data_IF_741708982223
#
_entry.id   IF_741708982223
#
_cell.length_a   1.000
_cell.length_b   1.000
_cell.length_c   1.000
_cell.angle_alpha   90.00
_cell.angle_beta   90.00
_cell.angle_gamma   90.00
#
_symmetry.space_group_name_H-M   'P 1'
#
loop_
_entity.id
_entity.type
_entity.pdbx_description
1 polymer ?
#
# COMPACT_ATOMS: atom_id res chain seq x y z
N UNK A 1 -25.74 -10.25 52.69
CA UNK A 1 -24.71 -10.24 51.21
C UNK A 1 -23.82 -9.25 50.29
N UNK A 2 -22.68 -9.76 50.41
CA UNK A 2 -22.08 -8.89 49.44
C UNK A 2 -21.54 -8.94 47.87
N UNK A 3 -21.64 -7.67 47.55
CA UNK A 3 -21.95 -7.79 45.69
C UNK A 3 -20.88 -7.68 45.05
N UNK A 4 -20.11 -8.76 44.61
CA UNK A 4 -18.69 -8.13 44.27
C UNK A 4 -18.70 -7.97 42.73
N UNK A 5 -18.69 -6.45 42.36
CA UNK A 5 -18.80 -6.13 41.08
C UNK A 5 -17.23 -6.52 39.96
N UNK A 6 -17.45 -7.75 39.26
CA UNK A 6 -16.25 -7.70 38.39
C UNK A 6 -16.34 -7.13 37.01
N UNK A 7 -15.63 -5.70 37.16
CA UNK A 7 -15.46 -5.06 35.92
C UNK A 7 -14.70 -5.55 34.83
N UNK A 8 -15.05 -6.18 33.74
CA UNK A 8 -14.30 -7.02 32.62
C UNK A 8 -13.88 -5.76 31.56
N UNK A 9 -12.90 -5.34 31.74
CA UNK A 9 -12.30 -4.92 30.70
C UNK A 9 -12.26 -5.46 29.59
N UNK A 10 -13.30 -4.77 28.40
CA UNK A 10 -12.60 -5.35 27.39
C UNK A 10 -11.87 -4.70 26.48
N UNK A 11 -10.48 -5.50 26.27
CA UNK A 11 -9.64 -4.63 25.18
C UNK A 11 -10.17 -5.11 24.19
N UNK A 12 -10.60 -3.62 23.31
CA UNK A 12 -10.76 -3.72 21.72
C UNK A 12 -9.51 -4.03 21.16
N UNK A 13 -8.97 -5.00 20.59
CA UNK A 13 -8.02 -5.41 19.48
C UNK A 13 -7.75 -4.34 18.54
N UNK A 14 -6.89 -3.60 18.38
CA UNK A 14 -6.77 -2.62 17.04
C UNK A 14 -6.47 -3.89 15.98
N UNK A 15 -6.96 -4.09 14.75
CA UNK A 15 -6.29 -4.72 13.73
C UNK A 15 -5.87 -3.96 13.19
N UNK A 16 -4.53 -3.76 13.06
CA UNK A 16 -3.28 -3.17 12.53
C UNK A 16 -3.81 -3.99 10.47
N UNK A 17 -4.17 -2.92 10.24
CA UNK A 17 -4.15 -3.39 8.55
C UNK A 17 -2.69 -3.02 8.25
N UNK A 18 -2.43 -4.39 7.42
CA UNK A 18 -0.46 -4.51 6.43
C UNK A 18 -1.14 -3.75 5.19
N UNK A 19 -0.42 -2.72 5.15
CA UNK A 19 0.16 -2.15 3.57
C UNK A 19 -0.05 -2.73 2.28
N UNK A 20 -0.94 -2.99 1.30
CA UNK A 20 -0.90 -3.73 0.20
C UNK A 20 -0.94 -2.76 -1.24
N UNK A 21 -0.23 -3.15 -2.08
CA UNK A 21 -0.03 -3.17 -3.27
C UNK A 21 0.33 -3.87 -4.57
N UNK A 22 -1.36 -4.74 -4.68
CA UNK A 22 -1.44 -5.68 -5.88
C UNK A 22 -1.47 -5.36 -7.23
N UNK A 23 -0.30 -5.56 -7.99
CA UNK A 23 -0.44 -5.40 -9.21
C UNK A 23 -1.49 -5.94 -10.54
N UNK A 24 -1.92 -5.67 -11.49
CA UNK A 24 -3.00 -6.04 -12.63
C UNK A 24 -2.46 -6.09 -13.72
N UNK A 25 -2.56 -6.50 -14.61
CA UNK A 25 -2.52 -6.53 -16.32
C UNK A 25 -3.33 -5.68 -16.92
N UNK A 26 -4.73 -5.28 -16.21
CA UNK A 26 -5.66 -4.55 -17.16
C UNK A 26 -5.52 -3.00 -15.73
N UNK A 27 -6.21 -2.49 -16.70
CA UNK A 27 -6.55 -1.01 -15.62
C UNK A 27 -7.47 -0.91 -14.75
N UNK A 28 -7.88 -1.69 -14.51
CA UNK A 28 -9.48 -1.95 -13.68
C UNK A 28 -9.09 -2.66 -12.42
N UNK A 29 -8.16 -3.41 -12.39
CA UNK A 29 -7.57 -4.36 -11.51
C UNK A 29 -8.15 -5.64 -11.47
N UNK A 30 -8.89 -6.13 -12.64
CA UNK A 30 -9.64 -7.66 -12.05
C UNK A 30 -8.78 -8.60 -13.13
N UNK A 31 -7.72 -8.76 -13.51
CA UNK A 31 -6.56 -9.31 -13.37
C UNK A 31 -5.64 -9.18 -13.29
N UNK A 32 -5.51 -9.91 -11.84
CA UNK A 32 -4.37 -10.08 -10.98
C UNK A 32 -3.02 -9.92 -11.80
N UNK A 33 -2.03 -10.19 -11.07
CA UNK A 33 -0.67 -10.60 -11.82
C UNK A 33 -0.07 -10.58 -10.65
N UNK A 34 0.61 -9.84 -9.80
CA UNK A 34 1.35 -9.77 -8.29
C UNK A 34 0.36 -9.33 -7.39
N UNK A 35 0.67 -10.16 -6.19
CA UNK A 35 0.03 -10.04 -4.89
C UNK A 35 1.40 -9.39 -3.89
N UNK A 36 1.59 -8.18 -3.49
CA UNK A 36 2.27 -7.50 -2.58
C UNK A 36 1.24 -7.32 -1.16
N UNK A 37 1.35 -8.04 -0.13
CA UNK A 37 1.03 -7.12 1.55
C UNK A 37 2.33 -7.63 2.47
N UNK A 38 2.79 -6.83 3.24
CA UNK A 38 3.61 -6.35 4.59
C UNK A 38 3.57 -5.55 5.32
N UNK A 39 3.47 -5.72 6.91
CA UNK A 39 4.05 -4.59 7.30
C UNK A 39 4.84 -3.68 7.49
N UNK A 40 6.19 -4.37 6.82
CA UNK A 40 7.23 -4.19 6.47
C UNK A 40 7.49 -3.62 4.77
N UNK A 41 6.11 -3.37 4.04
CA UNK A 41 6.36 -3.15 2.82
C UNK A 41 6.60 -1.65 2.88
N UNK A 42 7.63 -1.80 2.29
CA UNK A 42 8.26 -0.50 1.81
C UNK A 42 7.90 -0.15 0.00
N UNK A 43 8.78 -0.57 -0.83
CA UNK A 43 8.88 -0.81 -2.16
C UNK A 43 8.07 -1.36 -2.59
N UNK A 44 7.35 -1.49 -3.99
CA UNK A 44 7.06 -2.03 -4.61
C UNK A 44 7.20 -1.42 -6.17
N UNK A 45 8.23 -1.99 -7.18
CA UNK A 45 8.29 -2.13 -8.04
C UNK A 45 7.41 -2.59 -9.06
N UNK A 46 6.93 -2.41 -10.06
CA UNK A 46 5.89 -2.39 -10.97
C UNK A 46 6.30 -3.03 -11.89
N UNK A 47 5.69 -4.54 -11.96
CA UNK A 47 6.32 -5.00 -13.36
C UNK A 47 5.54 -4.10 -14.95
N UNK A 48 6.47 -4.61 -15.73
CA UNK A 48 6.52 -4.06 -17.35
C UNK A 48 5.28 -4.09 -18.22
N UNK A 49 4.81 -5.60 -17.65
CA UNK A 49 3.17 -5.85 -17.98
C UNK A 49 2.00 -5.12 -17.14
N UNK A 50 2.51 -4.71 -15.44
CA UNK A 50 1.19 -4.02 -14.53
C UNK A 50 0.35 -3.03 -15.33
N UNK A 51 -0.47 -2.93 -15.30
CA UNK A 51 -1.27 -1.19 -15.70
C UNK A 51 -2.42 -0.65 -14.56
N UNK A 52 -2.52 -1.31 -13.52
CA UNK A 52 -2.84 -0.99 -12.54
C UNK A 52 -2.17 -1.87 -10.85
N UNK A 53 -2.42 -0.44 -9.74
CA UNK A 53 -2.39 -0.92 -8.26
C UNK A 53 -3.33 -1.16 -7.73
N UNK A 54 -3.99 -1.86 -6.92
CA UNK A 54 -4.72 -1.83 -5.68
C UNK A 54 -4.11 -1.81 -4.77
N UNK A 55 -4.32 -0.33 -4.14
CA UNK A 55 -3.54 0.33 -2.69
C UNK A 55 -4.67 0.26 -1.83
N UNK A 56 -3.91 -0.42 -0.43
CA UNK A 56 -4.87 0.09 0.47
C UNK A 56 -3.32 0.64 1.27
N UNK A 57 -3.89 1.70 2.45
CA UNK A 57 -2.75 2.04 3.36
C UNK A 57 -2.40 1.04 4.75
N UNK A 58 -1.41 1.13 5.16
CA UNK A 58 -1.10 0.77 6.55
C UNK A 58 -0.58 1.49 7.72
N UNK A 59 -0.21 0.77 8.91
CA UNK A 59 0.80 1.47 10.03
C UNK A 59 2.34 0.70 9.90
N UNK A 60 2.94 1.51 10.41
CA UNK A 60 3.76 1.56 11.58
C UNK A 60 3.63 0.48 12.66
N UNK A 61 4.31 -0.45 12.91
CA UNK A 61 4.47 -1.03 14.13
C UNK A 61 3.84 -0.17 15.56
N UNK A 62 4.42 0.94 15.53
CA UNK A 62 3.93 2.16 16.28
C UNK A 62 2.74 2.64 15.92
N UNK A 63 1.90 2.19 15.20
CA UNK A 63 0.80 2.37 15.01
C UNK A 63 0.28 3.89 13.90
N UNK A 64 2.01 4.57 13.72
CA UNK A 64 1.97 5.41 12.64
C UNK A 64 1.02 5.34 11.24
N UNK A 65 0.14 6.09 11.02
CA UNK A 65 -0.31 5.88 9.35
C UNK A 65 0.73 6.13 7.95
N UNK A 66 0.40 5.57 7.40
CA UNK A 66 1.24 5.39 6.35
C UNK A 66 0.42 5.88 4.73
N UNK A 67 0.95 5.83 3.46
CA UNK A 67 0.69 6.08 2.41
C UNK A 67 1.24 5.64 1.28
N UNK A 68 0.51 5.63 0.38
CA UNK A 68 1.24 5.40 -0.99
C UNK A 68 1.47 6.83 -2.01
N UNK A 69 3.09 6.81 -2.18
CA UNK A 69 3.56 7.44 -3.53
C UNK A 69 3.78 7.19 -4.44
N UNK A 70 3.80 7.64 -5.68
CA UNK A 70 4.14 6.87 -6.87
C UNK A 70 5.46 7.85 -7.53
N UNK A 71 6.29 7.00 -7.58
CA UNK A 71 7.83 7.22 -8.49
C UNK A 71 7.70 6.78 -10.10
N UNK A 72 8.57 7.94 -10.88
CA UNK A 72 8.76 7.51 -11.90
C UNK A 72 9.57 6.40 -12.86
N UNK A 73 10.34 6.05 -11.49
CA UNK A 73 11.05 4.95 -12.54
C UNK A 73 11.52 3.71 -10.87
N UNK A 74 12.61 3.03 -11.37
CA UNK A 74 13.15 1.94 -10.38
C UNK A 74 14.38 1.29 -10.62
N UNK A 75 15.05 0.48 -9.60
CA UNK A 75 16.19 -0.11 -10.13
C UNK A 75 15.59 -1.24 -10.81
N UNK A 76 14.93 -1.98 -11.00
CA UNK A 76 14.19 -3.12 -11.39
C UNK A 76 13.31 -3.97 -10.90
N UNK A 77 12.92 -4.90 -11.30
CA UNK A 77 11.49 -6.21 -10.62
C UNK A 77 12.09 -6.21 -9.37
N UNK A 78 11.75 -6.45 -8.15
CA UNK A 78 12.01 -6.82 -7.05
C UNK A 78 13.01 -5.79 -6.12
N UNK A 79 12.93 -4.21 -6.92
CA UNK A 79 14.10 -3.07 -6.62
C UNK A 79 13.46 -2.14 -5.61
N UNK A 80 13.99 -0.92 -6.04
CA UNK A 80 13.80 0.08 -5.00
C UNK A 80 12.77 1.13 -5.93
N UNK A 81 12.33 1.74 -5.01
CA UNK A 81 11.49 2.90 -6.23
C UNK A 81 12.67 4.52 -6.40
N UNK A 82 12.98 4.53 -7.53
CA UNK A 82 13.50 5.82 -8.41
C UNK A 82 13.27 7.01 -9.09
N UNK A 83 14.14 8.14 -9.48
CA UNK A 83 13.39 9.00 -10.31
C UNK A 83 12.78 9.97 -9.18
N UNK A 84 12.01 10.39 -10.44
CA UNK A 84 10.56 11.74 -9.65
C UNK A 84 9.91 10.98 -8.89
N UNK A 85 9.27 11.87 -7.35
CA UNK A 85 8.09 11.18 -7.20
C UNK A 85 6.94 12.09 -7.63
N UNK A 86 5.90 11.20 -7.60
CA UNK A 86 4.78 11.71 -9.29
C UNK A 86 3.91 12.08 -7.87
N UNK A 87 4.22 11.91 -6.64
CA UNK A 87 2.49 12.42 -5.85
C UNK A 87 2.32 11.48 -4.58
N UNK A 88 1.17 11.54 -4.03
CA UNK A 88 0.30 10.89 -3.59
C UNK A 88 -0.84 9.98 -4.38
N UNK A 89 -0.84 8.56 -3.91
CA UNK A 89 -1.84 7.85 -5.06
C UNK A 89 -2.86 7.38 -3.81
N UNK A 90 -4.16 7.54 -4.72
CA UNK A 90 -5.26 6.85 -3.63
C UNK A 90 -5.63 5.48 -3.38
N UNK A 91 -6.03 5.32 -2.18
CA UNK A 91 -6.46 4.08 -1.93
C UNK A 91 -7.47 3.37 -2.21
N UNK A 92 -7.36 2.83 -3.66
CA UNK A 92 -8.09 2.00 -4.81
C UNK A 92 -7.06 1.29 -5.77
N UNK A 93 -8.26 1.20 -6.58
CA UNK A 93 -7.45 0.80 -7.82
C UNK A 93 -7.09 1.97 -8.45
N UNK A 94 -5.41 1.76 -8.92
CA UNK A 94 -4.85 3.02 -9.77
C UNK A 94 -4.45 2.35 -11.04
N UNK A 95 -4.56 3.22 -11.83
CA UNK A 95 -4.27 3.16 -13.45
C UNK A 95 -3.06 3.68 -13.37
N UNK A 96 -1.84 2.84 -13.31
CA UNK A 96 -0.43 3.79 -13.18
C UNK A 96 0.00 4.29 -14.78
N UNK A 97 -0.67 4.01 -15.59
CA UNK A 97 -0.16 4.61 -17.05
C UNK A 97 -0.73 6.08 -17.38
N UNK A 98 -1.88 6.37 -16.43
CA UNK A 98 -2.69 7.60 -16.50
C UNK A 98 -3.03 8.90 -15.51
N UNK A 99 -2.92 8.16 -14.12
CA UNK A 99 -3.06 8.72 -13.36
C UNK A 99 -1.78 9.86 -13.00
N UNK A 100 -0.98 10.06 -13.17
CA UNK A 100 -0.03 10.80 -13.39
C UNK A 100 0.27 11.50 -14.63
N UNK A 101 1.19 12.06 -14.81
CA UNK A 101 1.59 13.08 -15.94
C UNK A 101 2.84 12.12 -16.74
N UNK A 102 3.24 10.88 -15.75
CA UNK A 102 4.52 10.37 -16.30
C UNK A 102 3.81 8.90 -15.65
N UNK A 103 4.20 7.76 -16.54
CA UNK A 103 4.08 6.13 -15.94
C UNK A 103 4.31 5.90 -14.94
N UNK A 104 4.13 5.69 -13.69
CA UNK A 104 4.04 5.57 -12.05
C UNK A 104 5.02 3.83 -12.21
N UNK A 105 6.25 3.52 -12.31
CA UNK A 105 6.85 2.30 -12.32
C UNK A 105 6.98 1.62 -11.24
N UNK A 106 7.31 2.91 -10.00
CA UNK A 106 7.30 2.26 -8.56
C UNK A 106 5.87 2.56 -7.27
N UNK A 107 5.64 2.08 -6.43
CA UNK A 107 5.46 3.07 -5.34
C UNK A 107 5.91 2.41 -4.44
N UNK A 108 5.57 3.71 -3.42
CA UNK A 108 6.63 3.48 -1.80
C UNK A 108 5.59 4.10 -1.04
N UNK A 109 5.78 3.03 0.42
CA UNK A 109 4.86 3.07 1.12
C UNK A 109 5.68 4.17 2.13
N UNK A 110 5.02 5.45 2.27
CA UNK A 110 5.67 6.76 3.61
C UNK A 110 4.95 7.09 4.89
N UNK A 111 5.46 7.41 5.50
CA UNK A 111 4.51 7.72 6.23
C UNK A 111 3.98 9.15 6.26
N UNK A 112 2.72 9.41 6.86
CA UNK A 112 1.98 10.71 6.43
C UNK A 112 2.33 11.88 7.70
#
# INVERSE_FOLDING_TARGET
MKFTTILALATTALAYTRPKANEYKNSDCSNQNYGHNSFFLKDVTMDDTTKSVYLTDGRTLEGIPKGWFGYSDKTGNGGDCKGERLGRLPEKCVNIDTLAYKRIKCVRSEVL
#
